data_IF_966954378136
#
_entry.id   IF_966954378136
#
_cell.length_a   1.000
_cell.length_b   1.000
_cell.length_c   1.000
_cell.angle_alpha   90.00
_cell.angle_beta   90.00
_cell.angle_gamma   90.00
#
_symmetry.space_group_name_H-M   'P 1'
#
loop_
_entity.id
_entity.type
_entity.pdbx_description
1 polymer ?
#
# COMPACT_ATOMS: atom_id res chain seq x y z
N UNK A 1 14.08 44.41 7.37
CA UNK A 1 14.07 43.43 5.52
C UNK A 1 13.72 42.30 6.04
N UNK A 2 13.14 41.93 6.89
CA UNK A 2 13.55 39.93 7.09
C UNK A 2 12.15 39.48 6.47
N UNK A 3 10.68 40.42 6.70
CA UNK A 3 8.91 39.92 6.09
C UNK A 3 9.13 40.24 5.15
N UNK A 4 9.78 40.95 4.02
CA UNK A 4 10.01 40.58 2.89
C UNK A 4 10.13 39.27 1.90
N UNK A 5 11.04 38.91 2.61
CA UNK A 5 11.96 37.84 2.75
C UNK A 5 11.29 36.76 2.79
N UNK A 6 10.82 36.63 3.99
CA UNK A 6 9.85 35.23 4.55
C UNK A 6 8.35 35.34 3.67
N UNK A 7 8.04 36.53 3.55
CA UNK A 7 6.45 36.30 2.36
C UNK A 7 6.79 36.37 0.76
N UNK A 8 8.34 36.38 0.51
CA UNK A 8 8.83 35.89 -0.92
C UNK A 8 9.14 34.15 -1.01
N UNK A 9 9.97 33.82 0.31
CA UNK A 9 9.78 32.43 0.28
C UNK A 9 8.54 31.37 0.40
N UNK A 10 7.86 32.15 1.25
CA UNK A 10 6.52 31.85 1.61
C UNK A 10 5.63 31.68 0.52
N UNK A 11 5.46 32.35 -0.53
CA UNK A 11 5.04 32.52 -1.68
C UNK A 11 5.70 31.74 -2.99
N UNK A 12 6.85 31.15 -2.87
CA UNK A 12 7.47 30.43 -3.80
C UNK A 12 7.70 28.75 -3.35
N UNK A 13 7.23 28.87 -1.97
CA UNK A 13 6.67 27.77 -1.43
C UNK A 13 4.96 27.22 -2.02
N UNK A 14 4.43 28.17 -1.66
CA UNK A 14 3.43 27.63 -2.36
C UNK A 14 3.20 27.70 -3.47
N UNK A 15 3.82 28.20 -4.49
CA UNK A 15 3.85 28.58 -6.02
C UNK A 15 4.34 26.80 -6.07
N UNK A 16 5.61 26.41 -5.55
CA UNK A 16 6.05 25.27 -6.04
C UNK A 16 5.25 24.00 -5.78
N UNK A 17 4.36 23.99 -4.37
CA UNK A 17 3.46 23.05 -4.18
C UNK A 17 2.62 23.42 -4.63
N UNK A 18 1.61 24.33 -4.99
CA UNK A 18 0.99 24.30 -6.53
C UNK A 18 0.98 23.43 -7.33
N UNK A 19 2.42 23.85 -7.95
CA UNK A 19 2.74 23.14 -9.44
C UNK A 19 3.10 21.86 -9.12
N UNK A 20 3.73 21.50 -7.78
CA UNK A 20 3.25 19.87 -7.48
C UNK A 20 2.14 19.02 -7.25
N UNK A 21 0.75 20.17 -7.21
CA UNK A 21 -0.06 19.67 -7.38
C UNK A 21 -1.07 19.71 -8.12
N UNK A 22 -0.69 20.71 -9.08
CA UNK A 22 -0.93 20.80 -11.03
C UNK A 22 -0.37 19.62 -11.48
N UNK A 23 0.94 19.49 -11.30
CA UNK A 23 1.82 18.06 -12.01
C UNK A 23 1.12 16.50 -11.53
N UNK A 24 0.78 16.40 -10.59
CA UNK A 24 0.50 15.30 -9.61
C UNK A 24 -1.31 15.21 -10.12
N UNK A 25 -2.11 16.38 -10.15
CA UNK A 25 -3.57 16.27 -11.12
C UNK A 25 -3.44 15.97 -12.71
N UNK A 26 -1.79 16.57 -12.78
CA UNK A 26 -2.35 15.75 -14.98
C UNK A 26 -1.49 14.05 -14.41
N UNK A 27 -1.11 13.87 -13.76
CA UNK A 27 -0.68 12.28 -13.98
C UNK A 27 -1.54 11.50 -13.31
N UNK A 28 -2.57 12.08 -12.38
CA UNK A 28 -3.25 11.43 -12.18
C UNK A 28 -4.68 11.34 -12.85
N UNK A 29 -4.86 12.05 -13.42
CA UNK A 29 -5.88 12.58 -14.94
C UNK A 29 -5.82 12.43 -15.99
N UNK A 30 -4.73 11.56 -16.74
CA UNK A 30 -4.28 12.00 -17.90
C UNK A 30 -4.74 11.03 -18.83
N UNK A 31 -5.61 9.94 -18.83
CA UNK A 31 -6.35 8.80 -18.86
C UNK A 31 -7.66 8.67 -19.45
N UNK A 32 -8.38 9.85 -19.38
CA UNK A 32 -9.71 9.73 -20.02
C UNK A 32 -9.91 10.65 -20.97
N UNK A 33 -10.02 9.69 -22.29
CA UNK A 33 -10.33 10.03 -23.38
C UNK A 33 -11.48 10.96 -23.76
N UNK A 34 -11.10 11.98 -24.09
CA UNK A 34 -12.30 13.29 -23.97
C UNK A 34 -13.69 12.38 -24.60
N UNK A 35 -13.21 11.70 -26.11
CA UNK A 35 -14.56 11.61 -26.98
C UNK A 35 -14.70 9.71 -27.33
N UNK A 36 -15.99 9.70 -27.48
CA UNK A 36 -16.29 8.55 -27.82
C UNK A 36 -15.30 7.33 -28.70
N UNK A 37 -14.60 7.74 -29.75
CA UNK A 37 -13.92 7.39 -30.82
C UNK A 37 -12.76 7.04 -29.82
N UNK A 38 -11.40 8.33 -29.10
CA UNK A 38 -10.93 7.75 -28.38
C UNK A 38 -10.92 6.85 -27.31
N UNK A 39 -12.42 6.60 -26.32
CA UNK A 39 -12.21 5.50 -25.88
C UNK A 39 -12.29 4.67 -26.32
N UNK A 40 -12.95 4.08 -27.78
CA UNK A 40 -13.12 2.97 -28.06
C UNK A 40 -11.17 2.56 -28.73
N UNK A 41 -11.23 3.39 -29.30
CA UNK A 41 -9.26 3.38 -29.19
C UNK A 41 -8.61 2.81 -28.42
N UNK A 42 -8.91 3.44 -27.01
CA UNK A 42 -7.66 3.26 -25.76
C UNK A 42 -8.37 1.99 -25.10
N UNK A 43 -9.99 1.42 -24.99
CA UNK A 43 -10.38 -0.09 -25.06
C UNK A 43 -9.77 -0.85 -25.86
N UNK A 44 -9.70 -1.12 -27.11
CA UNK A 44 -8.78 -1.56 -28.24
C UNK A 44 -7.46 -2.03 -27.77
N UNK A 45 -6.88 -1.34 -27.52
CA UNK A 45 -5.25 -1.24 -26.98
C UNK A 45 -5.15 -1.82 -25.74
N UNK A 46 -6.14 -1.25 -24.52
CA UNK A 46 -5.96 -2.39 -23.45
C UNK A 46 -6.06 -3.67 -23.79
N UNK A 47 -6.99 -3.84 -24.54
CA UNK A 47 -7.05 -5.55 -25.10
C UNK A 47 -5.68 -6.04 -25.51
N UNK A 48 -5.31 -5.34 -26.45
CA UNK A 48 -4.12 -5.94 -27.04
C UNK A 48 -3.31 -6.17 -26.13
N UNK A 49 -3.05 -5.04 -25.61
CA UNK A 49 -1.71 -5.14 -24.19
C UNK A 49 -2.11 -6.21 -23.43
N UNK A 50 -3.24 -6.36 -22.83
CA UNK A 50 -3.64 -7.82 -21.69
C UNK A 50 -3.46 -9.42 -22.55
N UNK A 51 -3.38 -9.52 -23.76
CA UNK A 51 -3.20 -10.32 -24.62
C UNK A 51 -2.21 -10.34 -24.93
N UNK A 52 -1.28 -9.26 -25.22
CA UNK A 52 0.54 -9.45 -24.87
C UNK A 52 0.76 -10.59 -23.53
N UNK A 53 0.26 -9.38 -22.79
CA UNK A 53 0.88 -10.26 -21.58
C UNK A 53 0.51 -12.05 -21.20
N UNK A 54 -0.65 -12.59 -21.92
CA UNK A 54 -0.87 -13.76 -21.94
C UNK A 54 0.61 -15.17 -22.55
N UNK A 55 1.12 -13.78 -23.17
CA UNK A 55 2.37 -14.55 -23.91
C UNK A 55 3.87 -14.71 -23.14
N UNK A 56 4.49 -15.71 -23.32
CA UNK A 56 5.74 -16.12 -22.49
C UNK A 56 5.46 -17.52 -22.16
N UNK A 57 6.88 -18.01 -21.23
CA UNK A 57 7.08 -18.91 -20.43
C UNK A 57 6.23 -18.38 -19.05
N UNK A 58 5.74 -19.59 -18.61
CA UNK A 58 5.64 -18.99 -17.01
C UNK A 58 6.59 -19.45 -16.32
N UNK A 59 6.84 -19.01 -15.14
CA UNK A 59 7.41 -19.39 -14.07
C UNK A 59 8.35 -21.13 -14.27
N UNK A 60 9.20 -21.52 -13.99
CA UNK A 60 9.92 -22.77 -13.81
C UNK A 60 9.31 -23.16 -12.63
N UNK A 61 9.42 -24.83 -12.53
CA UNK A 61 8.73 -25.77 -12.19
C UNK A 61 8.88 -25.67 -10.15
N UNK A 62 10.60 -25.46 -10.14
CA UNK A 62 11.18 -25.38 -8.67
C UNK A 62 10.69 -23.97 -8.30
N UNK A 63 10.56 -23.03 -9.31
CA UNK A 63 10.60 -22.02 -8.46
C UNK A 63 8.60 -21.52 -8.23
N UNK A 64 7.66 -22.22 -9.07
CA UNK A 64 6.12 -22.32 -8.40
C UNK A 64 6.09 -23.41 -7.55
N UNK A 65 6.94 -24.48 -7.14
CA UNK A 65 6.42 -24.84 -6.22
C UNK A 65 7.34 -24.95 -4.96
N UNK A 66 8.40 -23.54 -5.08
CA UNK A 66 9.35 -23.07 -3.87
C UNK A 66 7.58 -21.46 -3.55
N UNK A 67 7.36 -21.44 -4.41
CA UNK A 67 6.14 -19.94 -3.97
C UNK A 67 4.84 -21.35 -3.07
N UNK A 68 4.22 -21.99 -3.61
CA UNK A 68 3.23 -22.85 -3.32
C UNK A 68 3.50 -23.06 -1.44
N UNK A 69 5.05 -24.13 -1.54
CA UNK A 69 5.09 -24.67 -0.24
C UNK A 69 5.60 -22.88 0.76
N UNK A 70 5.75 -21.62 0.31
CA UNK A 70 6.00 -20.70 1.05
C UNK A 70 4.47 -19.95 1.23
N UNK A 71 3.26 -19.96 0.38
CA UNK A 71 2.10 -19.81 0.57
C UNK A 71 1.39 -20.38 1.49
N UNK A 72 1.56 -21.90 1.58
CA UNK A 72 0.72 -23.08 2.16
C UNK A 72 1.53 -22.70 3.37
N UNK A 73 2.89 -22.45 4.33
CA UNK A 73 3.37 -22.32 5.48
C UNK A 73 2.71 -21.14 5.80
N UNK A 74 2.45 -20.13 5.40
CA UNK A 74 2.24 -18.32 5.84
C UNK A 74 0.77 -18.62 5.98
N UNK A 75 -0.03 -19.18 5.37
CA UNK A 75 -1.71 -19.81 5.46
C UNK A 75 -1.47 -20.52 7.03
N UNK A 76 -0.59 -21.66 7.35
CA UNK A 76 -1.29 -22.13 8.29
C UNK A 76 -0.58 -21.36 9.88
N UNK A 77 0.55 -20.42 9.23
CA UNK A 77 1.04 -19.77 10.38
C UNK A 77 -0.52 -18.67 10.57
N UNK A 78 -0.51 -18.27 9.53
CA UNK A 78 -2.07 -17.29 10.24
C UNK A 78 -3.35 -17.76 10.52
N UNK A 79 -3.45 -18.73 10.06
CA UNK A 79 -4.35 -19.57 10.81
C UNK A 79 -4.41 -19.74 12.28
N UNK A 80 -2.94 -20.13 12.51
CA UNK A 80 -2.46 -20.48 14.10
C UNK A 80 -2.57 -19.32 14.88
N UNK A 81 -2.02 -18.40 14.28
CA UNK A 81 -2.06 -16.88 15.36
C UNK A 81 -1.93 -15.85 13.98
N UNK A 82 -2.55 -14.61 14.64
CA UNK A 82 -2.68 -13.61 13.27
C UNK A 82 -1.44 -13.04 13.72
N UNK A 83 -0.86 -13.31 12.18
CA UNK A 83 0.61 -12.51 12.16
C UNK A 83 0.34 -11.19 11.26
N UNK A 84 1.07 -10.39 11.45
CA UNK A 84 0.84 -9.10 10.82
C UNK A 84 1.60 -8.98 9.30
N UNK A 85 2.43 -9.56 9.61
CA UNK A 85 3.66 -10.03 8.07
C UNK A 85 3.00 -10.98 6.91
N UNK A 86 2.14 -11.75 7.68
CA UNK A 86 1.42 -12.82 6.79
C UNK A 86 0.02 -12.34 6.61
N UNK A 87 -0.68 -11.54 6.91
CA UNK A 87 -1.55 -10.55 6.42
C UNK A 87 -1.44 -9.20 5.48
N UNK A 88 0.03 -9.08 5.68
CA UNK A 88 0.43 -7.92 4.68
C UNK A 88 0.74 -9.16 2.95
N UNK A 89 1.13 -10.04 3.18
CA UNK A 89 1.63 -10.96 2.35
C UNK A 89 0.46 -11.38 1.57
N UNK A 90 -0.57 -11.79 2.29
CA UNK A 90 -2.13 -12.30 1.90
C UNK A 90 -2.42 -11.12 1.13
N UNK A 91 -2.79 -9.75 1.72
CA UNK A 91 -2.90 -8.74 1.13
C UNK A 91 -2.40 -8.47 -0.21
N UNK A 92 -1.21 -8.43 -0.25
CA UNK A 92 -0.18 -8.40 -1.62
C UNK A 92 -1.13 -9.71 -2.51
N UNK A 93 -1.41 -10.71 -2.34
CA UNK A 93 -1.26 -12.00 -3.06
C UNK A 93 -2.62 -11.64 -3.47
N UNK A 94 -3.98 -11.03 -2.53
CA UNK A 94 -5.07 -10.80 -3.06
C UNK A 94 -5.04 -9.81 -4.49
N UNK A 95 -4.00 -8.90 -4.42
CA UNK A 95 -4.28 -7.94 -5.04
C UNK A 95 -3.79 -8.43 -6.32
N UNK A 96 -2.82 -9.21 -6.39
CA UNK A 96 -1.96 -9.97 -7.80
C UNK A 96 -3.27 -10.77 -8.15
N UNK A 97 -3.95 -11.52 -7.65
CA UNK A 97 -5.23 -12.41 -8.10
C UNK A 97 -6.24 -11.14 -9.39
N UNK A 98 -5.99 -10.14 -8.17
CA UNK A 98 -7.75 -9.33 -9.13
C UNK A 98 -6.95 -8.96 -10.29
N UNK A 99 -5.36 -8.85 -10.04
CA UNK A 99 -4.59 -7.72 -11.41
C UNK A 99 -4.75 -9.09 -12.42
N UNK A 100 -4.22 -10.51 -12.45
CA UNK A 100 -4.25 -11.10 -12.52
C UNK A 100 -5.44 -11.95 -13.24
N UNK A 101 -6.97 -11.79 -12.59
CA UNK A 101 -7.92 -11.67 -13.01
C UNK A 101 -8.55 -10.51 -14.18
N UNK A 102 -8.03 -9.54 -13.84
CA UNK A 102 -8.38 -8.43 -15.09
C UNK A 102 -7.81 -8.67 -16.63
N UNK A 103 -6.44 -9.66 -16.26
CA UNK A 103 -5.43 -9.71 -17.32
C UNK A 103 -6.24 -10.75 -18.60
N UNK A 104 -6.73 -12.32 -17.57
CA UNK A 104 -7.40 -13.15 -18.44
C UNK A 104 -9.45 -13.13 -18.19
N UNK A 105 -9.42 -11.91 -17.65
CA UNK A 105 -11.16 -11.80 -18.00
C UNK A 105 -11.96 -13.04 -17.32
N UNK A 106 -11.50 -13.26 -15.72
CA UNK A 106 -11.47 -14.63 -14.80
C UNK A 106 -13.03 -13.87 -13.68
N UNK A 107 -13.94 -14.33 -14.06
CA UNK A 107 -14.49 -13.46 -13.09
C UNK A 107 -14.73 -14.93 -11.72
N UNK A 108 -14.57 -16.05 -11.95
CA UNK A 108 -14.49 -16.89 -11.18
C UNK A 108 -12.99 -16.43 -9.92
N UNK A 109 -12.17 -16.89 -10.77
CA UNK A 109 -11.02 -16.07 -9.68
C UNK A 109 -11.01 -14.28 -9.01
N UNK A 110 -11.92 -13.64 -10.12
CA UNK A 110 -12.47 -12.17 -8.92
C UNK A 110 -13.43 -12.46 -7.81
N UNK A 111 -14.42 -12.89 -7.80
CA UNK A 111 -15.42 -13.87 -6.91
C UNK A 111 -14.40 -14.14 -5.74
N UNK A 112 -13.20 -15.07 -6.10
CA UNK A 112 -12.62 -15.63 -5.01
C UNK A 112 -11.51 -15.23 -4.47
N UNK A 113 -10.72 -14.04 -4.97
CA UNK A 113 -10.36 -12.87 -4.40
C UNK A 113 -10.99 -11.91 -3.22
N UNK A 114 -11.93 -11.76 -3.79
CA UNK A 114 -12.93 -10.58 -2.56
C UNK A 114 -13.68 -11.41 -1.59
N UNK A 115 -13.75 -12.89 -2.21
CA UNK A 115 -14.30 -13.62 -0.55
C UNK A 115 -12.77 -13.68 0.40
N UNK A 116 -11.93 -13.96 -0.57
CA UNK A 116 -10.72 -13.83 0.73
C UNK A 116 -9.91 -12.83 1.04
N UNK A 117 -10.53 -11.39 0.12
CA UNK A 117 -10.08 -10.48 1.09
C UNK A 117 -11.55 -10.13 2.30
N UNK A 118 -12.67 -10.35 2.14
CA UNK A 118 -13.36 -10.18 3.04
C UNK A 118 -13.05 -11.48 4.49
N UNK A 119 -12.61 -12.36 4.11
CA UNK A 119 -11.92 -13.64 5.23
C UNK A 119 -10.82 -13.05 5.68
N UNK A 120 -9.96 -12.40 4.80
CA UNK A 120 -8.68 -11.89 5.52
C UNK A 120 -8.82 -10.51 6.88
N UNK A 121 -9.87 -9.74 6.04
CA UNK A 121 -10.43 -9.17 6.90
C UNK A 121 -10.52 -9.14 8.51
N UNK A 122 -11.72 -10.61 8.34
CA UNK A 122 -12.70 -10.88 9.23
C UNK A 122 -11.97 -11.62 10.44
N UNK A 123 -10.76 -12.26 9.99
CA UNK A 123 -9.76 -12.91 10.41
C UNK A 123 -9.50 -12.53 11.56
N UNK A 124 -8.90 -10.47 11.25
CA UNK A 124 -8.01 -9.94 12.52
C UNK A 124 -9.25 -10.23 13.70
N UNK A 125 -10.16 -10.51 13.49
CA UNK A 125 -11.33 -10.38 14.82
C UNK A 125 -12.07 -11.96 15.27
N UNK A 126 -11.32 -12.74 14.65
CA UNK A 126 -11.56 -14.18 14.38
C UNK A 126 -11.19 -14.70 16.06
N UNK A 127 -12.25 -15.59 16.71
CA UNK A 127 -11.23 -16.46 17.68
C UNK A 127 -10.58 -17.73 17.30
N UNK A 128 -8.91 -17.87 17.54
CA UNK A 128 -8.38 -19.09 17.52
C UNK A 128 -8.38 -20.29 16.62
N UNK A 129 -9.23 -20.81 17.13
CA UNK A 129 -10.05 -22.14 16.83
C UNK A 129 -10.79 -21.97 15.95
N UNK A 130 -11.87 -20.81 15.46
CA UNK A 130 -12.66 -20.57 13.95
C UNK A 130 -11.97 -20.01 12.98
N UNK A 131 -10.62 -19.68 13.40
CA UNK A 131 -9.67 -18.83 12.11
C UNK A 131 -9.62 -19.38 11.05
N UNK A 132 -9.18 -20.74 11.08
CA UNK A 132 -8.89 -21.89 9.71
C UNK A 132 -9.79 -21.52 9.01
N UNK A 133 -11.21 -21.79 9.70
CA UNK A 133 -12.69 -22.04 9.16
C UNK A 133 -13.09 -20.70 8.38
N UNK A 134 -12.78 -19.56 8.84
CA UNK A 134 -12.79 -18.10 8.53
C UNK A 134 -11.73 -17.54 7.50
N UNK A 135 -11.06 -18.71 7.46
CA UNK A 135 -10.05 -18.19 6.12
C UNK A 135 -10.01 -19.39 5.41
N UNK A 136 -10.64 -19.84 4.92
CA UNK A 136 -11.46 -20.83 4.14
C UNK A 136 -11.12 -20.58 2.39
N UNK A 137 -11.95 -19.17 2.36
CA UNK A 137 -11.68 -18.26 1.16
C UNK A 137 -10.53 -18.11 0.57
N UNK A 138 -9.26 -17.96 1.50
CA UNK A 138 -8.35 -17.61 1.39
C UNK A 138 -7.61 -18.91 1.17
N UNK A 139 -7.66 -20.02 1.37
CA UNK A 139 -6.96 -20.96 1.00
C UNK A 139 -7.96 -21.61 -0.66
N UNK A 140 -8.92 -21.19 -0.71
CA UNK A 140 -9.79 -21.51 -2.41
C UNK A 140 -8.82 -20.41 -3.33
N UNK A 141 -8.51 -19.02 -3.01
CA UNK A 141 -7.61 -18.07 -3.40
C UNK A 141 -6.41 -18.85 -4.19
N UNK A 142 -5.64 -19.50 -2.71
CA UNK A 142 -4.34 -20.00 -3.38
C UNK A 142 -4.14 -21.24 -3.94
N UNK A 143 -5.55 -22.20 -4.13
CA UNK A 143 -5.36 -23.54 -5.01
C UNK A 143 -5.84 -22.64 -6.86
N UNK A 144 -6.37 -21.43 -6.78
CA UNK A 144 -6.03 -20.53 -7.98
C UNK A 144 -5.14 -20.57 -8.46
N UNK A 145 -4.46 -19.44 -7.35
CA UNK A 145 -2.86 -18.86 -7.98
C UNK A 145 -2.05 -20.18 -8.25
N UNK A 146 -1.90 -21.23 -7.51
CA UNK A 146 -1.73 -22.56 -8.18
C UNK A 146 -1.64 -22.87 -9.48
N UNK A 147 -2.79 -22.77 -10.10
CA UNK A 147 -2.77 -23.07 -11.58
C UNK A 147 -2.47 -21.93 -12.48
N UNK A 148 -2.83 -20.70 -12.21
CA UNK A 148 -2.46 -19.41 -12.70
C UNK A 148 -0.48 -19.35 -12.78
N UNK A 149 -0.34 -19.70 -11.61
CA UNK A 149 1.54 -20.02 -11.95
C UNK A 149 2.09 -21.10 -13.09
N UNK A 150 0.92 -21.62 -13.46
CA UNK A 150 1.05 -23.10 -14.61
C UNK A 150 1.36 -21.98 -15.95
N UNK A 151 0.57 -21.16 -16.15
CA UNK A 151 -0.19 -20.22 -17.46
C UNK A 151 0.30 -19.07 -17.38
N UNK A 152 0.64 -18.22 -16.50
CA UNK A 152 0.62 -16.83 -16.13
C UNK A 152 2.76 -16.53 -16.66
N UNK A 153 2.65 -15.68 -17.89
CA UNK A 153 4.20 -15.57 -17.80
C UNK A 153 5.16 -14.85 -16.77
N UNK A 154 6.48 -15.65 -16.67
CA UNK A 154 7.39 -14.86 -15.92
C UNK A 154 7.33 -13.78 -15.25
N UNK A 155 7.51 -12.93 -16.49
CA UNK A 155 7.95 -11.35 -16.87
C UNK A 155 6.45 -10.86 -16.61
N UNK A 156 4.98 -11.46 -16.60
CA UNK A 156 3.60 -10.88 -16.48
C UNK A 156 3.85 -11.28 -15.11
N UNK A 157 3.67 -12.09 -14.48
CA UNK A 157 3.46 -12.25 -13.14
C UNK A 157 4.74 -10.98 -12.07
N UNK A 158 6.00 -10.96 -12.76
CA UNK A 158 6.86 -9.57 -12.03
C UNK A 158 6.35 -8.49 -12.37
N UNK A 159 5.73 -8.11 -13.29
CA UNK A 159 4.98 -6.81 -13.91
C UNK A 159 3.64 -6.37 -12.60
N UNK A 160 3.22 -7.49 -12.94
CA UNK A 160 1.82 -7.61 -11.82
C UNK A 160 2.35 -7.37 -10.69
N UNK A 161 3.42 -8.22 -9.80
CA UNK A 161 3.70 -7.76 -8.55
C UNK A 161 4.25 -6.48 -8.01
N UNK A 162 5.32 -5.51 -9.47
CA UNK A 162 5.48 -4.28 -9.07
C UNK A 162 4.64 -3.39 -8.81
N UNK A 163 3.38 -3.50 -9.83
CA UNK A 163 2.51 -3.17 -9.55
C UNK A 163 1.26 -2.90 -8.57
N UNK A 164 1.58 -4.26 -8.11
CA UNK A 164 0.99 -4.45 -6.28
C UNK A 164 1.79 -3.71 -5.49
N UNK A 165 2.99 -3.82 -5.58
CA UNK A 165 3.83 -3.31 -4.61
C UNK A 165 3.54 -1.54 -4.36
N UNK A 166 3.79 -0.88 -5.88
CA UNK A 166 3.17 0.51 -5.88
C UNK A 166 2.10 0.58 -5.10
N UNK A 167 1.23 -0.16 -5.76
CA UNK A 167 -0.84 -0.08 -4.93
C UNK A 167 -0.46 0.02 -3.59
N UNK A 168 0.08 -1.29 -2.81
CA UNK A 168 0.52 -1.35 -1.59
C UNK A 168 0.90 0.14 -0.77
N UNK A 169 2.30 0.75 -1.72
CA UNK A 169 2.95 2.07 -1.44
C UNK A 169 2.02 3.31 -1.01
N UNK A 170 1.12 3.29 -2.36
CA UNK A 170 0.00 4.16 -2.49
C UNK A 170 -1.13 4.22 -1.75
N UNK A 171 -1.67 3.33 -1.20
CA UNK A 171 -2.76 3.02 -0.12
C UNK A 171 -2.46 3.61 1.28
N UNK A 172 -1.13 2.67 1.82
CA UNK A 172 -0.90 2.94 3.42
C UNK A 172 -0.42 4.14 3.11
N UNK A 173 0.40 4.57 1.91
CA UNK A 173 1.06 5.86 2.49
C UNK A 173 0.07 7.35 2.36
N UNK A 174 -1.53 6.88 1.71
CA UNK A 174 -2.32 7.90 1.57
C UNK A 174 -2.84 7.94 3.04
N UNK A 175 -3.12 6.11 3.78
CA UNK A 175 -4.06 6.28 5.03
C UNK A 175 -2.85 6.70 6.19
N UNK A 176 -1.77 6.57 5.86
CA UNK A 176 -0.49 7.11 7.14
C UNK A 176 -0.79 8.83 7.10
N UNK A 177 -0.96 9.09 5.50
CA UNK A 177 -0.51 10.91 5.41
C UNK A 177 -2.31 10.93 6.17
N UNK A 178 -2.80 10.63 6.09
CA UNK A 178 -4.44 10.70 6.77
C UNK A 178 -4.67 10.69 8.06
N UNK A 179 -3.65 10.28 8.56
CA UNK A 179 -3.66 10.40 10.25
C UNK A 179 -3.58 12.03 10.83
N UNK A 180 -3.58 11.93 12.05
CA UNK A 180 -3.30 13.19 12.69
C UNK A 180 -1.48 13.43 12.74
N UNK A 181 -1.65 14.85 12.68
CA UNK A 181 -0.12 15.68 12.59
C UNK A 181 0.41 14.78 13.64
N UNK A 182 -0.09 14.99 15.19
CA UNK A 182 0.76 14.73 16.11
C UNK A 182 0.95 13.57 16.42
N UNK A 183 0.19 12.42 15.56
CA UNK A 183 0.21 11.33 15.63
C UNK A 183 1.99 11.18 15.07
N UNK A 184 1.45 11.05 13.55
CA UNK A 184 2.95 11.60 12.41
C UNK A 184 4.28 11.97 13.24
N UNK A 185 4.49 13.20 13.80
CA UNK A 185 5.67 14.40 14.42
C UNK A 185 6.20 13.16 15.75
N UNK A 186 4.92 12.68 16.43
CA UNK A 186 5.05 11.73 17.51
C UNK A 186 6.03 10.63 17.05
N UNK A 187 5.40 10.10 16.06
CA UNK A 187 6.14 8.66 15.45
C UNK A 187 7.73 9.16 15.25
N UNK A 188 7.54 10.00 14.21
CA UNK A 188 9.30 10.78 13.84
C UNK A 188 10.24 10.82 14.71
N UNK A 189 9.48 11.29 15.97
CA UNK A 189 10.41 11.69 16.88
C UNK A 189 10.88 10.75 18.20
N UNK A 190 9.98 9.61 18.10
CA UNK A 190 10.15 8.15 18.54
C UNK A 190 11.68 7.87 17.84
N UNK A 191 10.89 7.50 16.35
CA UNK A 191 12.27 7.09 15.54
C UNK A 191 13.70 7.39 15.86
N UNK A 192 13.78 9.03 15.91
CA UNK A 192 15.03 9.74 16.05
C UNK A 192 15.01 9.45 17.71
N UNK A 193 14.59 8.60 18.68
CA UNK A 193 15.47 8.31 20.23
C UNK A 193 14.50 9.38 20.89
N UNK A 194 13.71 10.13 20.61
CA UNK A 194 12.76 10.54 21.77
C UNK A 194 11.90 9.47 22.84
N UNK A 195 12.12 9.99 23.82
CA UNK A 195 11.25 8.78 25.17
C UNK A 195 9.83 9.36 24.71
N UNK A 196 8.70 8.34 25.05
CA UNK A 196 7.54 8.06 25.06
C UNK A 196 7.00 8.83 26.12
N UNK A 197 7.73 9.25 27.15
CA UNK A 197 7.38 9.80 28.32
C UNK A 197 7.79 11.73 28.59
N UNK A 198 8.87 11.58 27.60
CA UNK A 198 8.41 13.06 26.95
C UNK A 198 7.42 13.32 26.27
N UNK A 199 7.36 13.00 25.32
CA UNK A 199 6.48 13.51 24.42
C UNK A 199 4.70 13.68 25.32
N UNK A 200 4.62 12.42 25.85
CA UNK A 200 3.35 12.53 27.02
C UNK A 200 3.43 13.78 27.89
N UNK A 201 4.44 14.41 28.60
CA UNK A 201 4.35 15.60 29.03
C UNK A 201 4.04 16.86 28.32
N UNK A 202 5.29 16.78 27.32
CA UNK A 202 4.79 17.94 26.28
C UNK A 202 3.20 17.94 25.81
N UNK A 203 2.32 16.63 26.01
CA UNK A 203 1.40 16.59 25.18
C UNK A 203 0.24 17.45 26.02
N UNK A 204 0.63 16.64 27.64
CA UNK A 204 -0.01 17.69 28.89
C UNK A 204 0.20 18.99 29.00
N UNK A 205 1.48 19.05 28.62
CA UNK A 205 1.57 20.15 29.02
C UNK A 205 0.56 21.77 27.81
N UNK A 206 0.47 21.16 26.71
CA UNK A 206 -0.47 21.57 25.37
C UNK A 206 -1.88 21.68 25.75
N UNK A 207 -2.06 20.87 27.06
CA UNK A 207 -3.83 20.72 27.10
C UNK A 207 -4.48 20.06 26.35
N UNK A 208 -3.36 18.31 25.78
CA UNK A 208 -3.88 17.65 25.43
C UNK A 208 -3.87 16.51 25.88
N UNK A 209 -4.38 16.10 27.44
CA UNK A 209 -3.76 14.87 28.24
C UNK A 209 -3.70 13.60 27.53
N UNK A 210 -3.28 13.24 26.51
CA UNK A 210 -3.15 11.58 26.27
C UNK A 210 -2.20 11.04 27.18
N UNK A 211 -2.64 9.90 27.62
CA UNK A 211 -1.98 8.68 28.68
C UNK A 211 -0.88 8.22 27.95
N UNK A 212 -0.24 7.90 28.25
CA UNK A 212 1.32 7.02 27.61
C UNK A 212 0.75 6.02 27.13
N UNK A 213 0.19 4.71 27.84
CA UNK A 213 -0.20 3.67 26.98
C UNK A 213 -1.19 4.29 25.74
N UNK A 214 -2.05 5.27 25.84
CA UNK A 214 -2.91 5.77 24.46
C UNK A 214 -1.93 6.12 23.49
N UNK A 215 -0.70 7.18 23.92
CA UNK A 215 -0.06 7.46 22.68
C UNK A 215 1.33 6.63 22.51
N UNK A 216 1.19 5.56 22.90
CA UNK A 216 2.04 4.37 22.44
C UNK A 216 0.97 3.45 21.38
N UNK A 217 -0.09 2.93 21.58
CA UNK A 217 -0.70 2.22 20.87
C UNK A 217 -0.84 2.88 19.57
N UNK A 218 -1.47 4.23 19.60
CA UNK A 218 -1.33 5.30 18.16
C UNK A 218 -0.24 5.60 17.68
N UNK A 219 1.22 5.43 18.27
CA UNK A 219 2.30 5.30 17.84
C UNK A 219 2.42 4.17 16.93
N UNK A 220 2.05 3.12 17.72
CA UNK A 220 2.39 1.68 16.74
C UNK A 220 1.23 1.66 15.43
N UNK A 221 0.15 1.91 15.96
CA UNK A 221 -0.83 2.49 14.68
C UNK A 221 -0.38 3.07 13.30
N UNK A 222 0.28 4.21 14.02
CA UNK A 222 0.96 5.20 12.93
C UNK A 222 1.96 4.06 12.18
N UNK A 223 2.97 3.62 12.99
CA UNK A 223 4.16 2.74 12.47
C UNK A 223 4.03 1.80 11.74
N UNK A 224 2.75 0.59 11.91
CA UNK A 224 2.27 0.00 11.32
C UNK A 224 1.41 0.36 9.52
N UNK A 225 0.89 1.57 9.75
CA UNK A 225 0.58 2.01 8.86
C UNK A 225 1.49 2.58 7.49
N UNK A 226 2.84 3.14 7.74
CA UNK A 226 3.78 3.20 7.65
C UNK A 226 5.06 2.16 7.32
N UNK A 227 4.99 1.31 7.99
CA UNK A 227 6.17 0.09 7.33
C UNK A 227 5.16 -0.72 6.24
N UNK A 228 4.02 -0.57 6.07
CA UNK A 228 3.08 -1.42 4.92
C UNK A 228 3.06 -0.62 3.45
N UNK A 229 3.08 0.93 4.21
CA UNK A 229 3.72 1.75 2.65
C UNK A 229 5.05 1.32 2.08
N UNK A 230 6.03 1.43 3.10
CA UNK A 230 7.58 1.27 2.76
C UNK A 230 7.97 -0.35 2.69
N UNK A 231 7.01 -0.88 3.37
CA UNK A 231 7.60 -2.89 2.90
C UNK A 231 8.08 -3.36 1.83
N UNK A 232 7.20 -3.07 0.70
CA UNK A 232 7.54 -3.31 -0.59
C UNK A 232 9.02 -2.86 -1.36
N UNK A 233 9.73 -1.92 -0.81
CA UNK A 233 10.57 -1.28 -1.47
C UNK A 233 11.70 -1.12 -0.67
N UNK A 234 11.79 -1.45 1.07
CA UNK A 234 12.57 -1.35 2.11
C UNK A 234 12.57 -3.26 2.85
N UNK A 235 13.75 -3.53 3.57
CA UNK A 235 13.54 -4.26 4.53
C UNK A 235 13.77 -3.62 5.54
N UNK A 236 12.53 -4.15 6.23
CA UNK A 236 12.26 -3.09 7.85
C UNK A 236 11.64 -4.25 8.94
N UNK A 237 12.04 -4.42 9.93
CA UNK A 237 11.55 -5.29 11.18
C UNK A 237 10.35 -4.58 11.55
N UNK A 238 9.26 -5.38 11.61
CA UNK A 238 7.68 -5.61 11.98
C UNK A 238 7.68 -4.26 13.18
N UNK A 239 7.20 -3.28 13.53
CA UNK A 239 6.78 -2.16 13.92
C UNK A 239 5.63 -2.60 15.47
N UNK A 240 6.24 -3.83 15.99
CA UNK A 240 5.45 -4.87 17.12
C UNK A 240 5.54 -3.70 18.38
N UNK A 241 6.87 -2.78 18.46
CA UNK A 241 7.44 -2.21 20.05
C UNK A 241 8.27 -1.01 19.58
N UNK A 242 8.02 0.03 20.58
CA UNK A 242 9.02 1.17 19.99
C UNK A 242 10.58 1.02 20.07
N UNK A 243 10.99 0.20 20.40
CA UNK A 243 12.27 -0.61 20.58
C UNK A 243 12.76 -0.76 19.38
N UNK A 244 11.58 -1.43 18.65
CA UNK A 244 12.19 -1.72 16.95
C UNK A 244 12.17 -0.51 16.33
N UNK A 245 11.03 0.40 16.54
CA UNK A 245 10.98 1.63 15.89
C UNK A 245 12.63 2.62 15.91
N UNK A 246 13.31 2.60 17.03
CA UNK A 246 14.62 2.58 17.25
C UNK A 246 15.60 2.14 16.55
N UNK A 247 15.54 0.82 16.16
CA UNK A 247 16.47 0.25 15.18
C UNK A 247 17.07 1.17 14.16
N UNK A 248 18.24 0.95 13.73
CA UNK A 248 19.37 1.10 12.46
C UNK A 248 17.97 1.53 11.17
N UNK A 249 17.62 0.11 10.68
CA UNK A 249 16.66 -0.02 9.97
C UNK A 249 15.89 1.04 9.75
N UNK A 250 15.01 1.59 10.91
CA UNK A 250 13.63 2.39 11.11
C UNK A 250 14.60 4.06 10.93
N UNK A 251 15.69 4.14 11.40
CA UNK A 251 15.99 5.72 11.09
C UNK A 251 15.81 6.48 10.35
N UNK A 252 15.86 6.24 8.76
CA UNK A 252 15.76 6.64 7.52
C UNK A 252 14.28 7.28 7.33
N UNK A 253 13.39 6.75 8.37
CA UNK A 253 11.72 6.68 8.19
C UNK A 253 11.50 7.95 9.38
N UNK A 254 12.79 8.23 10.61
CA UNK A 254 12.34 9.73 10.78
C UNK A 254 12.57 10.57 10.10
N UNK A 255 12.69 10.67 9.10
CA UNK A 255 12.70 11.83 7.72
C UNK A 255 11.45 11.70 7.08
N UNK A 256 10.23 12.43 7.44
CA UNK A 256 9.10 12.36 6.09
C UNK A 256 9.37 12.08 4.74
N UNK A 257 10.44 13.14 4.34
CA UNK A 257 11.02 13.38 2.72
C UNK A 257 11.24 11.72 2.45
N UNK A 258 11.45 11.01 2.84
CA UNK A 258 11.55 9.50 2.66
C UNK A 258 10.53 8.76 2.17
N UNK A 259 9.61 8.68 3.17
CA UNK A 259 7.91 8.33 2.19
C UNK A 259 7.71 9.00 1.76
N UNK A 260 7.88 10.69 1.46
CA UNK A 260 7.37 11.09 0.69
C UNK A 260 7.94 10.93 -1.21
N UNK A 261 9.51 10.49 -0.93
CA UNK A 261 10.25 10.24 -2.31
C UNK A 261 9.43 8.87 -2.39
N UNK A 262 9.25 7.68 -1.58
CA UNK A 262 8.74 6.26 -2.34
C UNK A 262 7.55 6.45 -2.66
N UNK A 263 6.72 7.25 -1.87
CA UNK A 263 5.29 7.75 -3.01
C UNK A 263 5.05 8.20 -4.34
N UNK A 264 6.06 9.33 -4.43
CA UNK A 264 6.42 9.86 -5.45
C UNK A 264 7.06 8.80 -7.04
N UNK A 265 7.44 7.66 -6.13
CA UNK A 265 8.22 7.08 -7.19
C UNK A 265 7.09 5.73 -7.33
N UNK A 266 6.42 5.47 -6.90
CA UNK A 266 5.64 4.55 -6.92
C UNK A 266 4.26 4.88 -7.89
N UNK A 267 4.08 6.32 -7.62
CA UNK A 267 2.99 7.03 -9.11
C UNK A 267 3.16 6.65 -10.57
N UNK A 268 4.12 7.21 -10.88
CA UNK A 268 4.69 6.81 -12.54
C UNK A 268 4.50 5.03 -12.72
N UNK A 269 5.03 4.45 -11.75
CA UNK A 269 4.84 2.72 -12.21
C UNK A 269 3.07 2.50 -12.11
N UNK A 270 2.46 2.68 -11.11
CA UNK A 270 1.02 2.63 -10.99
C UNK A 270 0.31 3.12 -12.43
N UNK A 271 0.31 4.50 -12.41
CA UNK A 271 -0.31 4.95 -13.80
C UNK A 271 0.07 4.57 -15.04
N UNK A 272 1.56 3.91 -15.18
CA UNK A 272 1.64 3.55 -16.64
C UNK A 272 0.96 2.45 -16.72
N UNK A 273 1.19 1.33 -15.40
CA UNK A 273 0.64 -0.17 -15.75
C UNK A 273 -1.10 0.22 -16.16
N UNK A 274 -1.85 1.02 -15.23
CA UNK A 274 -3.08 1.15 -15.59
C UNK A 274 -3.65 1.72 -16.84
N UNK A 275 -2.59 2.52 -17.41
CA UNK A 275 -3.26 3.12 -18.42
C UNK A 275 -2.57 2.33 -19.88
N UNK A 276 -1.76 1.22 -19.45
CA UNK A 276 -1.58 -0.09 -20.50
C UNK A 276 -2.08 -0.58 -20.41
N UNK A 277 -2.83 -1.35 -19.34
CA UNK A 277 -3.81 -2.36 -19.36
C UNK A 277 -5.53 -2.18 -19.16
N UNK A 278 -5.64 -1.33 -18.74
CA UNK A 278 -7.08 -0.77 -17.99
C UNK A 278 -7.28 -1.12 -17.03
N UNK A 279 -6.50 -1.86 -15.94
CA UNK A 279 -7.27 -2.68 -15.21
C UNK A 279 -6.44 -1.32 -13.71
N UNK A 280 -7.38 -1.03 -13.08
CA UNK A 280 -7.00 -0.21 -11.77
C UNK A 280 -7.56 -0.74 -10.40
N UNK A 281 -6.21 -0.62 -9.59
CA UNK A 281 -6.58 -1.48 -7.93
C UNK A 281 -7.15 0.02 -7.12
N UNK A 282 -6.59 0.81 -7.31
CA UNK A 282 -6.89 1.96 -6.74
C UNK A 282 -7.87 3.32 -8.03
N UNK A 283 -8.49 3.43 -6.63
CA UNK A 283 -9.97 5.21 -7.08
C UNK A 283 -8.44 5.97 -6.54
N UNK A 284 -7.65 6.53 -7.62
CA UNK A 284 -6.57 7.93 -7.84
C UNK A 284 -7.21 8.67 -6.73
N UNK A 285 -8.91 9.25 -7.51
CA UNK A 285 -9.90 10.51 -6.78
C UNK A 285 -10.19 10.11 -5.40
N UNK A 286 -10.43 8.74 -5.30
CA UNK A 286 -10.57 8.67 -4.09
C UNK A 286 -9.42 8.81 -2.80
N UNK A 287 -8.53 8.26 -3.28
CA UNK A 287 -7.24 8.25 -2.82
C UNK A 287 -6.99 9.51 -2.06
N UNK A 288 -6.87 10.94 -3.10
CA UNK A 288 -6.49 11.89 -3.21
C UNK A 288 -7.47 12.91 -2.33
N UNK A 289 -9.00 12.48 -2.50
CA UNK A 289 -9.51 13.48 -1.44
C UNK A 289 -9.47 12.99 -0.39
N UNK A 290 -9.01 11.84 0.50
CA UNK A 290 -8.54 11.42 1.33
C UNK A 290 -7.06 12.25 1.80
N UNK A 291 -6.53 12.45 1.37
CA UNK A 291 -5.43 13.26 0.89
C UNK A 291 -5.24 14.50 1.57
N UNK A 292 -6.19 15.14 1.18
CA UNK A 292 -6.33 16.59 0.64
C UNK A 292 -7.15 16.78 1.51
N UNK A 293 -8.29 16.24 2.14
CA UNK A 293 -9.55 16.56 3.22
C UNK A 293 -8.34 16.14 4.71
N UNK A 294 -7.34 15.18 4.94
CA UNK A 294 -6.31 15.00 5.90
C UNK A 294 -5.78 16.13 5.78
N UNK A 295 -5.30 17.31 4.53
CA UNK A 295 -4.43 18.29 4.97
C UNK A 295 -5.53 19.47 4.77
N UNK A 296 -6.91 19.60 4.85
CA UNK A 296 -7.47 20.79 4.42
C UNK A 296 -8.35 20.99 6.27
N UNK A 297 -7.92 20.10 7.33
CA UNK A 297 -9.09 19.58 8.43
C UNK A 297 -7.83 20.75 9.23
N UNK A 298 -7.00 21.76 9.48
CA UNK A 298 -6.30 23.03 9.32
C UNK A 298 -7.33 24.09 9.58
#
# INVERSE_FOLDING_TARGET
>A
MSALKEKMSAKRAAKNERKMREQAKAAIGAGYARNPKEQAQLTRTRRINRLAMQRGEPLDIDRRFTLAISDHIRFDELAAANSFENINYFEQSIRLAMVICGIYDDNALHRTARAAETALANSLNAAAETRRETLRPLADLLGYMLHYQEIVPAETFAMCAIYCEAVQTLLYGAEYVALPEWQQDALYRIIRGQSLRSLAQEAKSLGNPITEPAMREKILEAAEMLYKAVEPVCDLPVPDSLPTLRAEAWQPFGNPENLASIIRRAIPISNEFELNVGIGLIDYNGIRERAVQASLNY
#
